data_IF_239602036718
#
_entry.id   IF_239602036718
#
_cell.length_a   1.000
_cell.length_b   1.000
_cell.length_c   1.000
_cell.angle_alpha   90.00
_cell.angle_beta   90.00
_cell.angle_gamma   90.00
#
_symmetry.space_group_name_H-M   'P 1'
#
loop_
_entity.id
_entity.type
_entity.pdbx_description
1 polymer ?
#
# COMPACT_ATOMS: atom_id res chain seq x y z
N UNK A 1 -11.30 -12.40 -15.30
CA UNK A 1 -10.73 -13.75 -15.10
C UNK A 1 -11.00 -13.33 -13.98
N UNK A 2 -11.68 -15.40 -12.96
CA UNK A 2 -12.16 -15.45 -11.91
C UNK A 2 -10.82 -15.70 -11.25
N UNK A 3 -9.83 -14.92 -10.63
CA UNK A 3 -8.72 -15.65 -9.40
C UNK A 3 -9.35 -16.70 -9.08
N UNK A 4 -8.88 -17.78 -9.47
CA UNK A 4 -9.20 -19.27 -8.75
C UNK A 4 -8.72 -19.15 -7.42
N UNK A 5 -9.58 -19.19 -6.15
CA UNK A 5 -9.08 -19.31 -4.50
C UNK A 5 -7.90 -20.58 -5.13
N UNK A 6 -6.81 -20.03 -4.31
CA UNK A 6 -5.60 -21.18 -4.18
C UNK A 6 -5.96 -21.05 -2.63
N UNK A 7 -6.15 -22.44 -2.39
CA UNK A 7 -6.15 -22.81 -0.52
C UNK A 7 -4.70 -23.23 -0.58
N UNK A 8 -3.78 -23.56 -0.06
CA UNK A 8 -2.74 -23.94 1.22
C UNK A 8 -2.95 -24.52 2.12
N UNK A 9 -1.67 -25.19 2.57
CA UNK A 9 -1.77 -24.67 4.05
C UNK A 9 -0.65 -25.20 4.44
N UNK A 10 0.33 -24.14 5.21
CA UNK A 10 1.30 -24.67 5.73
C UNK A 10 1.58 -24.50 7.26
N UNK A 11 2.99 -25.70 7.20
CA UNK A 11 3.35 -26.04 8.88
C UNK A 11 4.25 -24.97 9.32
N UNK A 12 3.65 -24.07 10.40
CA UNK A 12 4.85 -23.93 11.35
C UNK A 12 6.14 -24.95 11.45
N UNK A 13 7.14 -23.87 11.12
CA UNK A 13 8.70 -24.67 11.74
C UNK A 13 8.46 -24.37 12.94
N UNK A 14 10.44 -24.83 13.35
CA UNK A 14 10.74 -24.27 14.44
C UNK A 14 10.70 -23.04 14.16
N UNK A 15 11.04 -22.35 15.89
CA UNK A 15 11.15 -20.67 16.20
C UNK A 15 9.62 -20.04 15.44
N UNK A 16 8.52 -20.48 15.04
CA UNK A 16 7.16 -19.98 14.55
C UNK A 16 7.23 -19.28 13.12
N UNK A 17 8.12 -19.79 12.47
CA UNK A 17 8.69 -19.40 11.02
C UNK A 17 7.80 -20.31 10.22
N UNK A 18 6.84 -19.42 9.36
CA UNK A 18 6.18 -20.21 8.08
C UNK A 18 6.45 -19.85 7.13
N UNK A 19 6.51 -21.02 5.65
CA UNK A 19 6.83 -20.87 4.53
C UNK A 19 5.91 -20.08 3.76
N UNK A 20 6.02 -18.87 3.18
CA UNK A 20 5.36 -18.77 1.90
C UNK A 20 5.39 -19.64 0.43
N UNK A 21 4.12 -19.99 -0.08
CA UNK A 21 4.43 -21.13 -1.22
C UNK A 21 5.11 -20.05 -2.42
N UNK A 22 5.23 -21.45 -3.27
CA UNK A 22 5.82 -20.10 -4.59
C UNK A 22 5.05 -19.47 -5.38
N UNK A 23 3.94 -20.13 -5.56
CA UNK A 23 2.63 -19.33 -5.84
C UNK A 23 2.08 -18.55 -5.12
N UNK A 24 1.93 -18.69 -3.83
CA UNK A 24 1.41 -17.03 -3.66
C UNK A 24 2.32 -15.87 -3.38
N UNK A 25 3.48 -16.60 -2.82
CA UNK A 25 4.80 -15.03 -3.59
C UNK A 25 4.40 -14.61 -5.10
N UNK A 26 4.51 -15.38 -5.83
CA UNK A 26 4.21 -14.76 -7.13
C UNK A 26 3.04 -13.95 -7.24
N UNK A 27 1.81 -14.46 -6.54
CA UNK A 27 0.55 -13.38 -6.30
C UNK A 27 0.84 -12.51 -6.05
N UNK A 28 1.55 -12.34 -4.45
CA UNK A 28 2.07 -10.82 -3.84
C UNK A 28 2.76 -10.05 -4.28
N UNK A 29 3.73 -10.61 -5.70
CA UNK A 29 4.78 -10.17 -6.12
C UNK A 29 5.86 -9.59 -5.33
N UNK A 30 6.16 -10.79 -4.43
CA UNK A 30 7.45 -10.65 -3.06
C UNK A 30 8.60 -11.90 -3.31
N UNK A 31 9.85 -11.08 -3.71
CA UNK A 31 10.72 -11.99 -3.73
C UNK A 31 11.69 -12.25 -2.38
N UNK A 32 12.68 -13.09 -2.49
CA UNK A 32 13.56 -13.02 -1.03
C UNK A 32 14.80 -11.78 -0.84
N UNK A 33 13.72 -11.14 0.66
CA UNK A 33 14.43 -10.01 0.98
C UNK A 33 13.14 -8.54 0.72
N UNK A 34 12.44 -8.99 0.43
CA UNK A 34 11.17 -8.04 0.54
C UNK A 34 10.32 -8.36 1.67
N UNK A 35 9.97 -7.58 1.97
CA UNK A 35 8.92 -7.15 3.43
C UNK A 35 7.38 -7.64 2.70
N UNK A 36 6.69 -8.36 4.16
CA UNK A 36 5.67 -7.93 3.67
C UNK A 36 4.75 -8.22 5.12
N UNK A 37 3.60 -7.33 5.54
CA UNK A 37 3.04 -6.83 6.11
C UNK A 37 1.90 -7.90 6.72
N UNK A 38 1.80 -8.02 7.91
CA UNK A 38 0.76 -8.74 8.97
C UNK A 38 -0.56 -7.92 8.89
N UNK A 39 -2.18 -7.86 8.62
CA UNK A 39 -3.20 -7.36 9.00
C UNK A 39 -3.92 -8.21 9.79
N UNK A 40 -4.36 -7.77 11.11
CA UNK A 40 -5.13 -8.64 12.11
C UNK A 40 -6.22 -8.56 11.63
N UNK A 41 -7.01 -8.40 11.63
CA UNK A 41 -8.71 -8.37 12.07
C UNK A 41 -9.39 -9.42 12.55
N UNK A 42 -9.48 -8.71 14.27
CA UNK A 42 -9.84 -10.41 14.95
C UNK A 42 -9.33 -11.28 15.10
N UNK A 43 -9.91 -12.42 14.41
CA UNK A 43 -9.42 -13.53 13.85
C UNK A 43 -8.67 -14.27 13.09
N UNK A 44 -8.88 -12.87 11.87
CA UNK A 44 -8.19 -13.34 10.66
C UNK A 44 -7.06 -12.37 10.97
N UNK A 45 -5.98 -13.34 9.47
CA UNK A 45 -4.35 -12.72 9.43
C UNK A 45 -4.81 -12.27 8.25
N UNK A 46 -4.06 -11.61 7.56
CA UNK A 46 -4.17 -11.03 6.27
C UNK A 46 -2.45 -10.74 5.86
N UNK A 47 -2.09 -11.37 4.45
CA UNK A 47 -0.55 -10.97 4.31
C UNK A 47 -0.86 -10.28 3.19
N UNK A 48 -0.05 -8.73 3.19
CA UNK A 48 0.13 -7.83 2.11
C UNK A 48 1.59 -7.70 1.74
N UNK A 49 1.62 -6.89 0.47
CA UNK A 49 2.98 -6.62 -0.01
C UNK A 49 3.30 -5.82 0.66
N UNK A 50 4.32 -5.20 1.60
CA UNK A 50 4.31 -4.20 2.49
C UNK A 50 4.28 -2.68 1.45
N UNK A 51 5.25 -2.44 0.76
CA UNK A 51 5.56 -1.16 -0.33
C UNK A 51 4.16 -1.06 -1.13
N UNK A 52 3.85 -1.96 -1.39
CA UNK A 52 2.04 -1.62 -1.90
C UNK A 52 1.29 -1.22 -0.59
N UNK A 53 1.04 -1.70 0.37
CA UNK A 53 -0.04 -1.62 1.41
C UNK A 53 0.60 -0.07 1.71
N UNK A 54 1.94 0.34 2.14
CA UNK A 54 2.61 1.75 2.43
C UNK A 54 1.78 2.76 1.69
N UNK A 55 2.06 2.31 0.30
CA UNK A 55 1.92 3.48 -0.87
C UNK A 55 0.13 3.61 -1.28
N UNK A 56 -0.70 2.66 -1.00
CA UNK A 56 -2.03 2.35 -0.55
C UNK A 56 -2.50 3.58 0.79
N UNK A 57 -1.84 3.23 2.05
CA UNK A 57 -2.20 3.74 2.70
C UNK A 57 -1.76 5.05 2.47
N UNK A 58 -0.92 5.54 2.49
CA UNK A 58 -0.35 7.12 1.59
C UNK A 58 -1.67 7.66 0.72
N UNK A 59 -1.96 7.29 -0.18
CA UNK A 59 -2.92 7.40 -1.10
C UNK A 59 -3.73 7.68 -0.34
N UNK A 60 -4.34 7.26 0.51
CA UNK A 60 -5.78 6.87 0.87
C UNK A 60 -5.96 8.08 1.98
N UNK A 61 -4.75 8.77 2.58
CA UNK A 61 -4.88 9.62 3.50
C UNK A 61 -4.63 11.13 2.42
N UNK A 62 -3.85 11.16 1.43
CA UNK A 62 -3.93 12.02 0.88
C UNK A 62 -4.99 12.49 0.04
N UNK A 63 -5.80 11.21 -0.47
CA UNK A 63 -7.26 11.17 -1.23
C UNK A 63 -8.46 11.74 -0.07
N UNK A 64 -8.22 11.90 1.43
CA UNK A 64 -9.06 12.65 1.90
C UNK A 64 -8.64 13.93 2.12
N UNK A 65 -7.20 14.44 1.89
CA UNK A 65 -6.70 15.51 1.52
C UNK A 65 -7.36 16.37 0.98
N UNK A 66 -7.39 15.93 -0.15
CA UNK A 66 -7.87 16.68 -1.55
C UNK A 66 -9.02 16.66 -1.51
N UNK A 67 -10.25 16.28 -0.96
CA UNK A 67 -11.46 16.35 -0.86
C UNK A 67 -11.18 17.99 0.66
N UNK A 68 -10.41 17.63 1.33
CA UNK A 68 -10.53 18.24 2.45
C UNK A 68 -9.72 20.00 1.83
N UNK A 69 -8.78 19.90 0.94
CA UNK A 69 -8.28 21.22 0.15
C UNK A 69 -8.60 21.65 -1.25
N UNK A 70 -9.96 20.85 -1.81
CA UNK A 70 -10.85 21.20 -3.15
C UNK A 70 -9.88 21.38 -4.37
N UNK A 71 -8.84 20.49 -4.08
CA UNK A 71 -8.21 20.36 -5.61
C UNK A 71 -8.38 19.01 -6.02
N UNK A 72 -9.83 19.04 -6.90
CA UNK A 72 -10.23 18.09 -7.81
C UNK A 72 -9.63 17.99 -9.23
N UNK A 73 -8.37 18.82 -9.61
CA UNK A 73 -8.22 18.98 -10.97
C UNK A 73 -6.81 19.17 -10.91
N UNK A 74 -6.33 18.87 -12.13
CA UNK A 74 -4.68 19.55 -12.32
C UNK A 74 -4.34 20.70 -12.71
N UNK A 75 -5.42 21.44 -12.45
CA UNK A 75 -5.75 22.86 -13.49
C UNK A 75 -5.31 23.83 -11.21
N UNK A 76 -5.97 22.86 -10.43
CA UNK A 76 -6.21 23.25 -9.05
C UNK A 76 -4.80 23.06 -8.25
N UNK A 77 -3.87 22.04 -8.93
CA UNK A 77 -2.69 21.65 -7.82
C UNK A 77 -1.85 22.97 -8.84
N UNK A 78 -1.82 22.95 -9.88
CA UNK A 78 -0.78 24.07 -10.56
C UNK A 78 -1.18 25.77 -10.26
N UNK A 79 -2.94 25.78 -9.81
CA UNK A 79 -2.89 27.17 -9.04
C UNK A 79 -1.67 27.22 -8.00
N UNK A 80 -1.85 25.89 -6.95
CA UNK A 80 -1.61 25.75 -5.53
C UNK A 80 -0.15 26.43 -5.98
N UNK A 81 0.45 25.29 -7.04
CA UNK A 81 2.26 25.33 -6.61
C UNK A 81 2.57 26.38 -7.34
N UNK A 82 1.61 27.56 -8.18
CA UNK A 82 1.86 28.96 -8.46
C UNK A 82 1.91 29.72 -7.35
N UNK A 83 0.89 29.87 -6.73
CA UNK A 83 0.91 30.53 -5.32
C UNK A 83 2.45 30.27 -4.49
N UNK A 84 2.65 29.25 -4.18
CA UNK A 84 3.46 29.12 -3.21
C UNK A 84 5.07 29.55 -3.99
N UNK A 85 5.21 29.52 -5.28
CA UNK A 85 6.56 30.02 -5.58
C UNK A 85 6.47 31.51 -5.86
N UNK A 86 5.35 31.99 -5.78
CA UNK A 86 4.99 33.44 -5.46
C UNK A 86 5.31 34.49 -4.70
N UNK A 87 5.31 33.24 -2.92
CA UNK A 87 5.47 33.34 -1.85
C UNK A 87 7.19 33.67 -2.08
N UNK A 88 7.66 32.62 -2.23
CA UNK A 88 9.26 33.01 -1.81
C UNK A 88 10.29 34.20 -2.52
N UNK A 89 9.00 34.90 -3.72
CA UNK A 89 9.79 35.87 -4.03
C UNK A 89 9.35 37.26 -3.44
N UNK A 90 8.42 36.79 -2.54
CA UNK A 90 8.23 38.40 -1.66
C UNK A 90 9.02 38.39 -0.15
N UNK A 91 9.98 37.74 -0.42
CA UNK A 91 10.76 37.61 1.52
C UNK A 91 12.36 39.00 0.92
#
# INVERSE_FOLDING_TARGET
MLAKAFVDNAKVMAKGQVTIPKDVRDILGVASGDRVTFVVEGNTVRIVNSAVYAMQMLQQEMAGEAERTGLDSEDDVMALVKELRNEDEKV
#
